data_IF_348858883015
#
_entry.id   IF_348858883015
#
_cell.length_a   1.000
_cell.length_b   1.000
_cell.length_c   1.000
_cell.angle_alpha   90.00
_cell.angle_beta   90.00
_cell.angle_gamma   90.00
#
_symmetry.space_group_name_H-M   'P 1'
#
loop_
_entity.id
_entity.type
_entity.pdbx_description
1 polymer ?
#
# COMPACT_ATOMS: atom_id res chain seq x y z
N UNK A 1 4.59 54.62 -0.28
CA UNK A 1 5.81 53.99 -1.72
C UNK A 1 5.25 51.97 -1.38
N UNK A 2 4.67 51.65 -2.34
CA UNK A 2 4.27 50.83 -1.81
C UNK A 2 4.56 49.33 -2.89
N UNK A 3 5.44 48.61 -1.78
CA UNK A 3 6.20 47.34 -2.05
C UNK A 3 5.03 45.84 -2.41
N UNK A 4 4.69 45.91 -3.71
CA UNK A 4 4.05 45.10 -4.33
C UNK A 4 4.99 43.03 -4.10
N UNK A 5 3.83 42.60 -4.57
CA UNK A 5 4.11 40.84 -4.15
C UNK A 5 4.80 39.96 -4.58
N UNK A 6 5.82 39.86 -4.87
CA UNK A 6 6.49 38.90 -5.93
C UNK A 6 6.77 37.46 -4.80
N UNK A 7 6.14 36.88 -3.83
CA UNK A 7 5.70 35.46 -2.77
C UNK A 7 4.95 34.74 -3.02
N UNK A 8 4.45 35.14 -3.73
CA UNK A 8 2.97 34.44 -4.41
C UNK A 8 2.71 33.76 -5.44
N UNK A 9 3.68 34.09 -6.75
CA UNK A 9 3.18 33.20 -7.85
C UNK A 9 4.01 31.62 -7.96
N UNK A 10 5.31 31.72 -6.61
CA UNK A 10 5.72 30.23 -6.98
C UNK A 10 5.36 29.44 -6.11
N UNK A 11 5.10 29.68 -4.75
CA UNK A 11 4.03 29.37 -4.10
C UNK A 11 2.99 28.65 -4.86
N UNK A 12 2.26 29.06 -5.49
CA UNK A 12 0.84 28.81 -6.27
C UNK A 12 1.17 27.76 -7.39
N UNK A 13 2.51 28.08 -8.06
CA UNK A 13 3.14 27.35 -8.68
C UNK A 13 3.30 25.92 -8.36
N UNK A 14 3.79 25.88 -7.24
CA UNK A 14 4.26 24.56 -6.31
C UNK A 14 3.41 23.80 -6.01
N UNK A 15 1.81 24.84 -5.84
CA UNK A 15 0.73 24.11 -5.08
C UNK A 15 -0.37 23.52 -6.07
N UNK A 16 -0.22 24.37 -6.99
CA UNK A 16 -0.82 23.44 -8.39
C UNK A 16 -0.20 22.19 -9.19
N UNK A 17 1.17 22.36 -8.83
CA UNK A 17 2.11 21.10 -9.23
C UNK A 17 1.74 19.77 -8.28
N UNK A 18 1.27 20.16 -6.79
CA UNK A 18 1.59 19.17 -6.20
C UNK A 18 0.21 18.50 -6.20
N UNK A 19 -0.77 19.57 -6.40
CA UNK A 19 -2.13 18.47 -6.59
C UNK A 19 -2.36 17.76 -7.99
N UNK A 20 -1.53 18.78 -9.32
CA UNK A 20 -1.79 17.67 -10.41
C UNK A 20 -0.77 16.21 -10.70
N UNK A 21 0.00 16.23 -9.54
CA UNK A 21 0.83 14.76 -9.13
C UNK A 21 -0.19 14.27 -8.44
N UNK A 22 -0.43 14.87 -7.35
CA UNK A 22 -1.68 13.67 -6.97
C UNK A 22 -2.87 13.11 -7.71
N UNK A 23 -3.29 13.81 -8.87
CA UNK A 23 -4.95 13.52 -9.52
C UNK A 23 -4.21 12.49 -10.62
N UNK A 24 -2.95 12.99 -10.78
CA UNK A 24 -2.34 11.91 -11.87
C UNK A 24 -1.89 10.91 -11.15
N UNK A 25 -1.42 10.68 -9.89
CA UNK A 25 -1.34 9.34 -9.21
C UNK A 25 -2.41 8.44 -9.04
N UNK A 26 -3.32 9.10 -8.83
CA UNK A 26 -4.47 8.33 -8.34
C UNK A 26 -5.33 8.18 -9.83
N UNK A 27 -5.08 8.70 -10.87
CA UNK A 27 -5.91 8.04 -12.13
C UNK A 27 -5.12 6.81 -12.27
N UNK A 28 -3.47 6.80 -12.04
CA UNK A 28 -2.71 6.48 -12.59
C UNK A 28 -2.93 4.63 -11.41
N UNK A 29 -3.19 4.82 -10.36
CA UNK A 29 -3.44 3.79 -9.25
C UNK A 29 -5.31 3.10 -9.88
N UNK A 30 -5.95 3.73 -10.60
CA UNK A 30 -7.47 3.69 -10.83
C UNK A 30 -7.17 2.54 -12.16
N UNK A 31 -6.24 2.92 -12.67
CA UNK A 31 -6.36 2.76 -14.08
C UNK A 31 -5.58 1.38 -13.90
N UNK A 32 -4.44 0.99 -13.64
CA UNK A 32 -3.46 0.12 -13.26
C UNK A 32 -4.58 -1.27 -12.62
N UNK A 33 -5.12 -0.79 -11.09
CA UNK A 33 -5.95 -1.42 -10.22
C UNK A 33 -7.24 -2.01 -11.65
N UNK A 34 -7.70 -1.76 -12.58
CA UNK A 34 -8.69 -2.05 -13.48
C UNK A 34 -8.10 -3.13 -14.66
N UNK A 35 -6.95 -2.96 -14.87
CA UNK A 35 -6.33 -3.23 -15.66
C UNK A 35 -5.94 -4.81 -15.27
N UNK A 36 -5.39 -5.14 -14.14
CA UNK A 36 -4.80 -5.83 -13.37
C UNK A 36 -5.81 -6.53 -13.01
N UNK A 37 -7.49 -6.30 -12.24
CA UNK A 37 -8.44 -6.98 -12.07
C UNK A 37 -8.68 -7.51 -13.34
N UNK A 38 -9.31 -6.77 -14.63
CA UNK A 38 -9.59 -7.66 -15.63
C UNK A 38 -8.56 -8.64 -16.27
N UNK A 39 -6.86 -8.76 -16.12
CA UNK A 39 -6.07 -9.34 -16.72
C UNK A 39 -6.22 -11.22 -15.21
N UNK A 40 -6.85 -10.57 -14.25
CA UNK A 40 -6.98 -11.28 -12.97
C UNK A 40 -8.25 -12.90 -13.61
N UNK A 41 -9.23 -11.90 -13.59
CA UNK A 41 -10.48 -12.69 -14.26
C UNK A 41 -10.20 -13.42 -15.79
N UNK A 42 -9.44 -12.91 -16.73
CA UNK A 42 -9.21 -13.36 -17.56
C UNK A 42 -8.15 -14.81 -17.33
N UNK A 43 -6.95 -14.57 -16.82
CA UNK A 43 -6.15 -15.70 -16.13
C UNK A 43 -6.83 -16.74 -15.75
N UNK A 44 -7.77 -16.18 -14.55
CA UNK A 44 -8.57 -17.07 -13.82
C UNK A 44 -9.71 -18.32 -14.65
N UNK A 45 -10.10 -17.64 -15.87
CA UNK A 45 -10.83 -18.55 -16.71
C UNK A 45 -10.13 -19.44 -17.29
N UNK A 46 -9.06 -18.99 -17.66
CA UNK A 46 -8.10 -19.96 -18.49
C UNK A 46 -7.22 -21.18 -17.95
N UNK A 47 -7.05 -20.49 -16.68
CA UNK A 47 -6.53 -21.61 -15.85
C UNK A 47 -7.19 -22.53 -15.03
N UNK A 48 -9.02 -22.27 -14.67
CA UNK A 48 -9.89 -23.28 -14.23
C UNK A 48 -9.67 -24.24 -15.56
N UNK A 49 -10.14 -24.74 -16.59
CA UNK A 49 -9.28 -25.86 -17.18
C UNK A 49 -8.47 -26.55 -16.68
N UNK A 50 -7.17 -26.06 -15.82
CA UNK A 50 -6.13 -27.11 -15.60
C UNK A 50 -6.15 -27.89 -14.33
N UNK A 51 -6.67 -26.55 -13.31
CA UNK A 51 -6.92 -27.16 -11.99
C UNK A 51 -7.95 -25.55 -11.15
N UNK A 52 -9.12 -26.21 -10.48
CA UNK A 52 -9.39 -25.33 -9.36
C UNK A 52 -8.51 -24.05 -8.12
N UNK A 53 -7.80 -25.06 -7.71
CA UNK A 53 -6.86 -24.47 -6.10
C UNK A 53 -5.61 -23.46 -7.09
N UNK A 54 -5.36 -24.29 -7.96
CA UNK A 54 -4.28 -23.20 -8.24
C UNK A 54 -4.79 -21.86 -9.34
N UNK A 55 -5.54 -22.09 -9.77
CA UNK A 55 -6.78 -20.51 -10.66
C UNK A 55 -7.41 -20.18 -9.32
N UNK A 56 -7.74 -20.40 -8.23
CA UNK A 56 -8.00 -19.66 -7.13
C UNK A 56 -6.86 -18.93 -6.60
N UNK A 57 -5.96 -19.93 -6.66
CA UNK A 57 -4.83 -18.64 -5.74
C UNK A 57 -4.19 -18.35 -6.31
N UNK A 58 -4.16 -17.98 -7.86
CA UNK A 58 -3.49 -16.98 -8.57
C UNK A 58 -4.41 -15.46 -8.64
N UNK A 59 -5.69 -15.91 -8.87
CA UNK A 59 -6.81 -15.09 -8.53
C UNK A 59 -7.02 -14.57 -7.15
N UNK A 60 -7.02 -14.73 -6.21
CA UNK A 60 -6.65 -14.36 -4.67
C UNK A 60 -5.42 -13.50 -5.21
N UNK A 61 -4.44 -13.93 -5.11
CA UNK A 61 -3.29 -13.29 -5.00
C UNK A 61 -3.35 -11.98 -6.30
N UNK A 62 -4.20 -11.89 -6.93
CA UNK A 62 -4.09 -11.01 -8.41
C UNK A 62 -5.20 -9.80 -7.34
N UNK A 63 -6.52 -10.43 -6.79
CA UNK A 63 -7.17 -9.99 -6.55
C UNK A 63 -7.13 -8.64 -5.26
N UNK A 64 -6.00 -9.43 -4.70
CA UNK A 64 -5.28 -8.90 -3.35
C UNK A 64 -4.47 -7.50 -4.03
N UNK A 65 -3.93 -7.63 -4.96
CA UNK A 65 -2.91 -6.48 -5.54
C UNK A 65 -4.24 -5.38 -5.37
N UNK A 66 -5.36 -5.82 -6.93
CA UNK A 66 -6.19 -4.40 -6.99
C UNK A 66 -7.45 -4.03 -5.75
N UNK A 67 -7.06 -4.75 -4.28
CA UNK A 67 -7.47 -4.38 -2.92
C UNK A 67 -6.56 -3.15 -3.12
N UNK A 68 -5.00 -3.85 -2.99
CA UNK A 68 -4.02 -2.80 -2.61
C UNK A 68 -4.04 -1.18 -3.25
N UNK A 69 -3.91 -1.68 -4.94
CA UNK A 69 -4.06 -0.03 -5.27
C UNK A 69 -5.50 0.71 -5.39
N UNK A 70 -6.53 0.25 -5.15
CA UNK A 70 -7.76 0.77 -5.04
C UNK A 70 -8.09 1.52 -3.37
N UNK A 71 -6.82 0.58 -2.36
CA UNK A 71 -6.57 1.35 -0.93
C UNK A 71 -5.21 2.44 -1.52
N UNK A 72 -4.60 2.53 -1.90
CA UNK A 72 -3.65 3.73 -2.14
C UNK A 72 -4.27 4.59 -2.86
N UNK A 73 -5.20 4.36 -4.02
CA UNK A 73 -6.04 5.25 -4.30
C UNK A 73 -6.94 6.34 -3.46
N UNK A 74 -7.62 5.43 -2.62
CA UNK A 74 -7.94 5.84 -1.23
C UNK A 74 -7.53 6.66 -0.49
N UNK A 75 -6.36 6.67 -0.43
CA UNK A 75 -5.63 7.84 0.40
C UNK A 75 -5.13 8.98 -0.31
N UNK A 76 -4.59 8.54 -1.29
CA UNK A 76 -4.50 9.94 -2.56
C UNK A 76 -5.91 10.66 -2.47
N UNK A 77 -7.19 10.17 -2.73
CA UNK A 77 -8.44 11.15 -2.86
C UNK A 77 -8.09 11.65 -0.99
N UNK A 78 -8.24 10.65 -0.57
CA UNK A 78 -8.28 11.42 1.11
C UNK A 78 -7.14 12.70 1.25
N UNK A 79 -6.11 12.51 0.72
CA UNK A 79 -4.52 13.42 0.83
C UNK A 79 -5.27 14.69 0.25
N UNK A 80 -5.93 14.65 -1.26
CA UNK A 80 -6.35 15.66 -2.02
C UNK A 80 -7.23 16.05 -1.37
N UNK A 81 -8.28 15.56 -0.21
CA UNK A 81 -9.44 16.07 0.01
C UNK A 81 -8.85 17.17 1.63
N UNK A 82 -7.90 16.76 2.41
CA UNK A 82 -7.38 17.28 3.77
C UNK A 82 -6.16 17.97 3.46
N UNK A 83 -4.91 18.21 2.28
CA UNK A 83 -3.95 18.27 1.62
C UNK A 83 -2.98 18.77 3.09
N UNK A 84 -3.52 17.40 3.96
CA UNK A 84 -2.52 17.56 5.44
C UNK A 84 -1.89 15.85 5.17
N UNK A 85 -0.59 15.99 5.04
CA UNK A 85 0.33 14.17 5.34
C UNK A 85 0.36 14.24 6.77
N UNK A 86 -1.04 13.42 7.46
CA UNK A 86 -0.65 12.74 8.38
C UNK A 86 -0.08 11.54 8.49
N UNK A 87 0.83 11.43 9.59
CA UNK A 87 1.32 10.19 9.58
C UNK A 87 0.71 8.82 9.70
N UNK A 88 -0.28 9.16 9.88
CA UNK A 88 -1.48 7.79 10.58
C UNK A 88 -2.01 6.89 9.49
N UNK A 89 -2.37 7.74 8.28
CA UNK A 89 -2.72 7.22 6.67
C UNK A 89 -1.85 6.19 6.28
N UNK A 90 -0.68 6.86 6.01
CA UNK A 90 0.52 5.90 5.85
C UNK A 90 0.92 5.11 6.82
N UNK A 91 0.96 5.06 7.60
CA UNK A 91 1.38 3.75 8.29
C UNK A 91 0.00 2.50 8.44
N UNK A 92 -1.27 3.27 8.23
CA UNK A 92 -2.14 2.21 7.75
C UNK A 92 -1.97 1.67 6.75
N UNK A 93 -1.22 2.43 5.49
CA UNK A 93 -1.20 1.66 4.18
C UNK A 93 0.48 0.89 4.51
N UNK A 94 0.97 0.97 5.17
CA UNK A 94 1.92 -0.18 5.25
C UNK A 94 1.70 -1.09 5.83
N UNK A 95 0.75 -1.07 7.12
CA UNK A 95 0.49 -2.55 7.45
C UNK A 95 -1.00 -3.22 6.82
N UNK A 96 -1.43 -3.00 6.03
CA UNK A 96 -2.14 -3.68 5.11
C UNK A 96 -1.29 -3.98 3.85
N UNK A 97 -0.46 -3.36 3.72
CA UNK A 97 0.14 -4.16 2.69
C UNK A 97 1.21 -4.77 2.54
N UNK A 98 1.70 -4.76 3.94
CA UNK A 98 2.88 -6.11 4.63
C UNK A 98 1.90 -7.56 5.29
N UNK A 99 0.35 -7.15 5.92
CA UNK A 99 -0.35 -8.08 6.38
C UNK A 99 -0.74 -8.93 4.46
N UNK A 100 -1.29 -8.30 3.43
CA UNK A 100 -1.70 -8.49 2.30
C UNK A 100 -0.17 -9.94 1.59
N UNK A 101 1.04 -9.20 1.62
CA UNK A 101 1.76 -9.75 1.21
C UNK A 101 2.02 -11.31 2.19
N UNK A 102 2.31 -11.29 3.44
CA UNK A 102 2.08 -12.37 4.67
C UNK A 102 0.94 -13.57 4.27
N UNK A 103 -0.33 -12.69 3.66
CA UNK A 103 -1.35 -13.61 3.53
C UNK A 103 -1.41 -14.67 2.11
N UNK A 104 -0.63 -13.55 1.28
CA UNK A 104 -0.46 -14.19 -0.51
C UNK A 104 1.02 -15.05 -0.32
N UNK A 105 1.83 -15.17 0.34
CA UNK A 105 3.11 -15.62 0.14
C UNK A 105 2.46 -16.85 1.31
N UNK A 106 1.92 -16.77 2.17
CA UNK A 106 1.35 -18.20 3.03
C UNK A 106 0.75 -18.84 2.19
N UNK A 107 -0.02 -18.59 1.12
CA UNK A 107 -1.02 -19.54 0.30
C UNK A 107 -0.78 -19.92 -0.62
N UNK A 108 0.39 -19.01 -1.24
CA UNK A 108 1.45 -19.74 -2.60
C UNK A 108 2.59 -21.37 -1.92
N UNK A 109 2.81 -20.58 -1.07
CA UNK A 109 4.08 -21.67 0.01
C UNK A 109 2.91 -23.24 0.58
N UNK A 110 1.86 -23.05 0.66
CA UNK A 110 0.90 -24.12 1.19
C UNK A 110 0.35 -25.09 0.27
N UNK A 111 0.74 -24.65 -1.50
CA UNK A 111 0.10 -25.28 -2.32
C UNK A 111 1.61 -25.70 -3.30
N UNK A 112 2.90 -25.25 -2.65
CA UNK A 112 4.29 -25.95 -3.30
C UNK A 112 4.52 -27.44 -2.83
N UNK A 113 4.09 -28.24 -3.93
CA UNK A 113 4.29 -29.79 -3.77
C UNK A 113 5.52 -29.88 -3.83
N UNK A 114 6.53 -29.68 -3.82
CA UNK A 114 7.97 -29.14 -3.82
C UNK A 114 8.63 -28.52 -2.62
N UNK A 115 7.79 -28.80 -1.05
CA UNK A 115 8.81 -28.45 0.13
C UNK A 115 9.84 -29.20 0.60
N UNK A 116 11.18 -28.88 -0.40
CA UNK A 116 12.61 -28.75 0.58
C UNK A 116 12.78 -27.97 1.03
N UNK A 117 13.45 -28.66 2.64
CA UNK A 117 13.38 -27.80 3.97
C UNK A 117 14.08 -26.23 3.26
N UNK A 118 15.15 -26.28 2.69
CA UNK A 118 16.16 -24.67 1.93
C UNK A 118 14.86 -23.82 1.27
N UNK A 119 13.53 -24.40 0.86
CA UNK A 119 12.65 -23.12 0.46
C UNK A 119 11.70 -22.89 1.63
N UNK A 120 11.50 -23.99 2.33
CA UNK A 120 10.48 -23.91 4.01
C UNK A 120 11.64 -22.79 4.63
N UNK A 121 12.78 -23.09 4.68
CA UNK A 121 14.00 -22.45 5.66
C UNK A 121 13.79 -20.28 5.05
N UNK A 122 13.60 -20.20 3.79
CA UNK A 122 13.82 -19.11 2.82
C UNK A 122 12.48 -18.72 3.53
N UNK A 123 11.10 -19.11 3.17
CA UNK A 123 9.87 -18.43 3.57
C UNK A 123 9.65 -18.15 4.90
N UNK A 124 10.26 -19.22 5.54
CA UNK A 124 10.09 -18.80 7.21
C UNK A 124 11.06 -17.42 8.03
N UNK A 125 12.11 -17.50 7.15
CA UNK A 125 12.83 -16.09 7.06
C UNK A 125 12.04 -14.94 6.52
N UNK A 126 11.61 -14.90 5.28
CA UNK A 126 10.88 -14.11 4.41
C UNK A 126 9.56 -13.68 5.29
N UNK A 127 8.81 -13.98 5.61
CA UNK A 127 7.77 -14.02 6.55
C UNK A 127 8.43 -13.75 8.14
N UNK A 128 9.36 -13.98 8.83
CA UNK A 128 9.73 -13.92 9.67
C UNK A 128 10.43 -11.94 9.54
N UNK A 129 10.80 -11.28 8.46
CA UNK A 129 11.38 -10.44 8.35
C UNK A 129 10.33 -9.66 8.27
N UNK A 130 9.29 -9.66 7.63
CA UNK A 130 7.84 -9.07 7.32
C UNK A 130 7.20 -8.88 8.56
N UNK A 131 7.16 -9.58 9.76
CA UNK A 131 6.78 -9.76 11.00
C UNK A 131 7.26 -8.54 11.53
N UNK A 132 8.81 -8.72 11.66
CA UNK A 132 9.40 -8.30 12.09
C UNK A 132 9.36 -6.42 11.89
N UNK A 133 9.30 -6.45 10.50
CA UNK A 133 9.05 -4.87 10.20
C UNK A 133 7.76 -4.36 10.59
N UNK A 134 6.88 -5.26 11.08
CA UNK A 134 5.33 -4.51 11.03
C UNK A 134 5.60 -4.38 12.80
N UNK A 135 6.10 -5.36 13.07
CA UNK A 135 6.23 -4.54 14.65
C UNK A 135 7.27 -3.40 15.15
N UNK A 136 8.23 -3.47 13.99
CA UNK A 136 9.04 -2.16 14.14
C UNK A 136 8.69 -0.67 13.71
N UNK A 137 7.45 -1.12 13.16
CA UNK A 137 6.49 0.35 12.66
C UNK A 137 5.68 0.41 13.60
N UNK A 138 4.72 -0.69 14.14
CA UNK A 138 3.69 -0.18 15.38
C UNK A 138 4.20 0.39 16.50
N UNK A 139 5.50 -0.31 16.67
CA UNK A 139 6.26 0.30 17.41
C UNK A 139 6.50 2.31 17.50
N UNK A 140 7.14 2.35 16.49
CA UNK A 140 7.71 3.70 15.96
C UNK A 140 5.97 4.41 16.08
N UNK A 141 4.95 3.80 15.70
CA UNK A 141 3.31 4.70 15.79
C UNK A 141 3.66 5.03 17.11
N UNK A 142 3.94 4.29 17.88
CA UNK A 142 3.49 4.32 19.18
C UNK A 142 4.07 5.16 19.48
N UNK A 143 5.38 5.05 19.53
CA UNK A 143 6.41 6.31 20.68
C UNK A 143 6.54 7.29 19.60
N UNK A 144 5.44 7.95 18.59
CA UNK A 144 5.41 8.77 17.66
C UNK A 144 4.28 9.82 18.74
N UNK A 145 3.41 8.69 19.14
CA UNK A 145 2.08 9.15 19.36
C UNK A 145 2.06 9.48 20.81
N UNK A 146 3.06 8.85 21.55
CA UNK A 146 3.42 9.28 22.84
C UNK A 146 3.93 10.61 23.30
N UNK A 147 4.92 10.29 22.03
CA UNK A 147 6.15 11.73 22.25
C UNK A 147 4.94 13.29 21.84
N UNK A 148 4.53 13.40 20.96
CA UNK A 148 3.71 14.36 20.76
C UNK A 148 2.76 14.56 21.77
N UNK A 149 1.96 14.11 22.67
CA UNK A 149 1.15 13.71 23.69
C UNK A 149 2.09 14.84 25.26
N UNK A 150 3.23 14.66 24.59
CA UNK A 150 4.22 15.58 26.26
C UNK A 150 4.42 16.93 25.76
N UNK A 151 4.22 17.22 24.53
CA UNK A 151 4.30 18.82 24.15
C UNK A 151 3.46 19.34 24.30
N UNK A 152 2.38 18.81 24.26
CA UNK A 152 1.07 19.72 24.19
C UNK A 152 0.67 19.99 26.04
N UNK A 153 0.99 19.13 26.84
CA UNK A 153 0.83 19.17 28.82
C UNK A 153 2.33 20.43 28.96
N UNK A 154 2.41 21.23 27.94
CA UNK A 154 3.31 22.54 28.54
C UNK A 154 3.39 23.82 28.17
N UNK A 155 2.21 23.48 27.33
CA UNK A 155 1.85 24.79 26.64
C UNK A 155 0.18 24.96 27.58
#
# INVERSE_FOLDING_TARGET
MDQEPRQNLWIAWMETLDGLGYITAGFSFLLLGMVVFAHAWYTFLKTLASGVLPAALTLIHDLLLVVILLELFRTIINFLKTHIITLEPFLYICIIASTRRILTTGAETAYSENLTVEVFHRYLLDVGVNVLVIVALVLAVFLARKGGQQSASLR
#
